data_IF_461783132884
#
_entry.id   IF_461783132884
#
_cell.length_a   1.000
_cell.length_b   1.000
_cell.length_c   1.000
_cell.angle_alpha   90.00
_cell.angle_beta   90.00
_cell.angle_gamma   90.00
#
_symmetry.space_group_name_H-M   'P 1'
#
loop_
_entity.id
_entity.type
_entity.pdbx_description
1 polymer ?
#
# COMPACT_ATOMS: atom_id res chain seq x y z
N UNK A 1 2.33 6.34 -17.08
CA UNK A 1 2.56 6.79 -16.01
C UNK A 1 2.91 6.16 -14.55
N UNK A 2 3.45 6.26 -13.97
CA UNK A 2 3.65 5.83 -12.23
C UNK A 2 2.98 6.72 -11.50
N UNK A 3 2.11 5.67 -10.93
CA UNK A 3 1.21 6.37 -9.55
C UNK A 3 2.08 5.97 -8.63
N UNK A 4 2.36 6.40 -7.32
CA UNK A 4 2.90 6.19 -6.30
C UNK A 4 2.36 6.51 -4.95
N UNK A 5 2.04 6.08 -3.92
CA UNK A 5 1.36 6.56 -2.55
C UNK A 5 -0.07 6.50 -2.43
N UNK A 6 -0.67 6.49 -1.70
CA UNK A 6 -2.09 6.81 -1.80
C UNK A 6 -3.14 8.19 -2.00
N UNK A 7 -2.26 8.91 -2.33
CA UNK A 7 -3.14 10.39 -2.85
C UNK A 7 -4.05 9.91 -3.52
N UNK A 8 -3.24 9.28 -4.61
CA UNK A 8 -3.95 8.87 -5.83
C UNK A 8 -4.16 7.27 -5.80
N UNK A 9 -3.22 6.70 -5.19
CA UNK A 9 -3.84 5.33 -5.11
C UNK A 9 -5.03 4.99 -4.70
N UNK A 10 -5.36 5.77 -3.65
CA UNK A 10 -7.05 5.59 -2.74
C UNK A 10 -8.04 5.34 -3.86
N UNK A 11 -8.04 6.49 -4.97
CA UNK A 11 -8.89 7.26 -6.02
C UNK A 11 -9.11 5.72 -6.54
N UNK A 12 -7.94 5.11 -6.86
CA UNK A 12 -7.92 3.75 -7.70
C UNK A 12 -8.53 2.63 -7.20
N UNK A 13 -7.90 2.55 -5.55
CA UNK A 13 -8.97 1.39 -4.97
C UNK A 13 -10.29 1.66 -4.45
N UNK A 14 -10.78 3.22 -4.64
CA UNK A 14 -11.99 2.88 -4.70
C UNK A 14 -13.34 2.58 -5.53
N UNK A 15 -12.61 2.83 -6.74
CA UNK A 15 -12.87 2.41 -8.27
C UNK A 15 -13.38 0.74 -7.77
N UNK A 16 -12.81 0.13 -7.22
CA UNK A 16 -13.04 -1.46 -7.24
C UNK A 16 -13.15 -1.83 -5.82
N UNK A 17 -13.74 -0.81 -4.84
CA UNK A 17 -14.21 -0.92 -3.32
C UNK A 17 -13.22 -1.71 -2.70
N UNK A 18 -11.92 -1.06 -2.99
CA UNK A 18 -11.01 -2.00 -2.09
C UNK A 18 -10.78 -0.97 -1.11
N UNK A 19 -10.60 -1.71 0.61
CA UNK A 19 -10.76 -0.97 1.59
C UNK A 19 -9.26 -0.38 1.99
N UNK A 20 -9.16 0.87 2.07
CA UNK A 20 -8.03 1.69 2.55
C UNK A 20 -7.85 2.36 3.13
N UNK A 21 -6.89 3.02 4.33
CA UNK A 21 -6.83 4.05 5.34
C UNK A 21 -7.72 5.39 4.86
N UNK A 22 -8.25 5.85 6.08
CA UNK A 22 -8.35 7.53 5.77
C UNK A 22 -7.15 8.04 4.92
N UNK A 23 -6.96 8.70 3.93
CA UNK A 23 -5.68 9.55 3.57
C UNK A 23 -6.57 10.60 3.09
N UNK A 24 -5.59 11.57 2.92
CA UNK A 24 -5.94 13.19 2.89
C UNK A 24 -4.44 13.91 1.94
N UNK A 25 -4.96 14.55 1.77
CA UNK A 25 -3.57 15.58 0.01
C UNK A 25 -3.94 16.56 1.03
N UNK A 26 -2.23 17.67 0.64
CA UNK A 26 -1.90 18.91 1.19
C UNK A 26 -3.03 19.96 1.44
N UNK A 27 -4.10 19.42 0.46
CA UNK A 27 -4.85 20.77 1.22
C UNK A 27 -5.91 20.82 2.09
N UNK A 28 -5.52 19.79 3.26
CA UNK A 28 -6.14 19.73 4.10
C UNK A 28 -6.08 21.14 5.67
N UNK A 29 -7.15 21.36 5.76
CA UNK A 29 -7.09 22.37 6.87
C UNK A 29 -6.83 22.22 8.36
N UNK A 30 -6.71 23.25 8.86
CA UNK A 30 -6.32 22.85 10.55
C UNK A 30 -7.21 22.09 11.20
N UNK A 31 -8.49 22.32 10.86
CA UNK A 31 -9.53 21.60 11.83
C UNK A 31 -9.72 20.43 11.44
N UNK A 32 -9.51 20.29 10.23
CA UNK A 32 -9.53 18.52 9.95
C UNK A 32 -8.71 17.40 10.22
N UNK A 33 -6.80 18.32 10.01
CA UNK A 33 -5.94 17.78 10.99
C UNK A 33 -6.46 17.03 12.13
N UNK A 34 -6.58 18.37 12.80
CA UNK A 34 -7.56 17.88 14.72
C UNK A 34 -7.99 16.82 14.28
N UNK A 35 -9.52 16.81 13.70
CA UNK A 35 -10.24 15.85 14.00
C UNK A 35 -9.99 14.40 13.39
N UNK A 36 -8.70 14.47 12.42
CA UNK A 36 -8.17 13.13 12.10
C UNK A 36 -7.42 12.47 12.72
N UNK A 37 -6.46 13.35 13.65
CA UNK A 37 -5.81 12.73 14.86
C UNK A 37 -6.38 12.40 15.96
N UNK A 38 -7.84 13.16 16.46
CA UNK A 38 -8.86 12.79 16.99
C UNK A 38 -9.49 11.51 16.93
N UNK A 39 -9.79 10.98 15.62
CA UNK A 39 -10.72 9.77 15.54
C UNK A 39 -9.60 8.87 15.41
N UNK A 40 -8.28 9.13 14.65
CA UNK A 40 -7.94 8.05 14.52
C UNK A 40 -6.60 7.86 15.58
N UNK A 41 -5.95 8.51 16.63
CA UNK A 41 -5.05 8.46 17.54
C UNK A 41 -3.44 8.71 17.31
N UNK A 42 -3.05 8.54 16.31
CA UNK A 42 -2.23 8.93 15.00
C UNK A 42 -2.06 8.94 13.66
N UNK A 43 -1.72 9.56 13.18
CA UNK A 43 -1.67 10.14 11.57
C UNK A 43 0.12 10.37 11.23
N UNK A 44 0.23 9.75 10.56
CA UNK A 44 1.42 9.14 9.20
C UNK A 44 1.43 10.51 8.80
N UNK A 45 2.47 11.56 8.38
CA UNK A 45 3.10 12.73 7.73
C UNK A 45 3.52 11.89 6.81
N UNK A 46 3.42 12.10 4.74
CA UNK A 46 4.60 11.36 4.16
C UNK A 46 4.43 12.51 2.63
N UNK A 47 5.92 12.83 2.44
CA UNK A 47 6.13 14.07 1.29
C UNK A 47 5.47 13.83 0.08
N UNK A 48 5.10 14.11 -0.87
CA UNK A 48 4.32 14.25 -2.24
C UNK A 48 5.33 14.56 -2.92
N UNK A 49 5.90 13.33 -4.09
CA UNK A 49 7.12 13.38 -4.35
C UNK A 49 6.25 13.67 -6.34
N UNK A 50 6.72 14.02 -6.93
CA UNK A 50 6.70 13.94 -8.45
C UNK A 50 7.31 13.24 -9.14
N UNK A 51 6.45 11.83 -9.59
CA UNK A 51 7.02 10.87 -10.35
C UNK A 51 7.23 9.81 -9.33
N UNK A 52 7.86 8.22 -9.75
CA UNK A 52 7.77 6.73 -8.66
C UNK A 52 8.68 6.83 -7.76
N UNK A 53 8.85 7.76 -6.83
CA UNK A 53 10.12 7.92 -5.58
C UNK A 53 9.40 6.66 -4.87
N UNK A 54 10.50 5.74 -4.01
CA UNK A 54 10.30 4.85 -3.66
C UNK A 54 11.09 5.03 -2.34
N UNK A 55 11.21 4.05 -1.45
CA UNK A 55 12.12 3.83 -0.50
C UNK A 55 11.95 5.69 0.87
N UNK A 56 10.65 5.85 0.56
CA UNK A 56 10.56 7.14 2.08
C UNK A 56 10.57 6.15 2.99
N UNK A 57 10.41 5.26 3.63
CA UNK A 57 10.09 4.67 4.96
C UNK A 57 11.70 4.62 5.83
N UNK A 58 12.58 4.17 4.87
CA UNK A 58 14.23 4.21 4.69
C UNK A 58 15.14 5.52 5.08
N UNK A 59 14.62 6.83 4.44
CA UNK A 59 14.79 8.38 4.69
C UNK A 59 14.71 8.83 5.38
N UNK A 60 13.88 8.24 6.46
CA UNK A 60 13.25 9.43 7.30
C UNK A 60 12.14 10.25 6.96
N UNK A 61 11.79 9.74 5.86
CA UNK A 61 10.72 10.47 5.17
C UNK A 61 9.13 10.25 5.29
N UNK A 62 9.04 9.68 6.52
CA UNK A 62 7.70 9.80 7.16
C UNK A 62 7.57 10.30 8.76
N UNK A 63 6.70 10.84 8.61
CA UNK A 63 6.48 11.76 9.88
C UNK A 63 5.44 10.70 11.08
N UNK A 64 5.64 11.02 11.90
CA UNK A 64 4.34 10.21 12.99
C UNK A 64 3.88 11.88 13.86
N UNK A 65 2.71 11.41 14.16
CA UNK A 65 2.07 12.70 14.78
C UNK A 65 0.94 12.21 15.80
N UNK A 66 0.39 11.90 17.16
CA UNK A 66 -0.62 11.82 18.04
C UNK A 66 -0.78 13.15 18.40
N UNK A 67 -0.62 14.04 18.03
CA UNK A 67 -1.69 15.47 18.76
C UNK A 67 -1.42 16.59 17.33
N UNK A 68 -1.63 17.68 17.28
CA UNK A 68 -2.23 18.54 16.08
C UNK A 68 -0.48 19.14 16.04
N UNK A 69 -0.11 19.36 17.29
CA UNK A 69 1.43 20.77 17.02
C UNK A 69 2.13 19.42 16.62
N UNK A 70 2.40 18.27 16.85
CA UNK A 70 2.89 17.28 16.05
C UNK A 70 3.13 17.12 14.49
N UNK A 71 1.90 17.26 14.15
CA UNK A 71 1.46 16.83 12.97
C UNK A 71 1.75 18.16 11.88
N UNK A 72 1.86 19.16 12.26
CA UNK A 72 2.03 20.62 11.70
C UNK A 72 4.09 20.78 11.89
N UNK A 73 4.42 20.49 12.90
CA UNK A 73 5.74 20.00 12.91
C UNK A 73 6.66 19.30 11.29
N UNK A 74 5.35 17.91 11.53
CA UNK A 74 6.23 17.06 10.62
C UNK A 74 5.91 17.48 8.78
N UNK A 75 4.67 18.23 9.26
CA UNK A 75 4.18 18.84 7.42
C UNK A 75 5.39 19.53 7.37
N UNK A 76 5.68 20.76 8.19
CA UNK A 76 7.05 21.41 7.48
C UNK A 76 8.28 21.05 7.06
N UNK A 77 8.64 19.81 8.14
CA UNK A 77 9.71 19.56 7.73
C UNK A 77 9.62 18.68 6.37
N UNK A 78 8.52 18.21 6.03
CA UNK A 78 8.36 17.02 4.95
C UNK A 78 7.81 18.20 3.63
N UNK A 79 7.19 19.11 3.76
CA UNK A 79 6.79 19.88 2.42
C UNK A 79 7.74 20.17 1.56
N UNK A 80 8.76 20.28 1.62
CA UNK A 80 9.92 20.16 0.24
C UNK A 80 11.02 19.72 0.64
N UNK A 81 10.73 18.72 1.36
CA UNK A 81 11.74 17.95 1.34
C UNK A 81 12.77 17.03 0.38
N UNK A 82 14.04 16.84 0.20
CA UNK A 82 14.73 16.31 -0.86
C UNK A 82 15.10 14.90 -0.73
N UNK A 83 14.77 14.21 -1.70
CA UNK A 83 15.37 12.60 -1.37
C UNK A 83 15.70 12.67 -2.49
N UNK A 84 16.70 11.78 -2.51
CA UNK A 84 18.32 11.65 -3.32
C UNK A 84 18.26 9.77 -3.34
N UNK A 85 17.64 9.65 -4.93
CA UNK A 85 17.81 8.33 -5.33
C UNK A 85 18.71 8.01 -6.32
N UNK A 86 20.15 7.15 -5.90
CA UNK A 86 21.13 7.76 -7.15
C UNK A 86 21.46 8.90 -7.38
N UNK A 87 21.25 8.68 -8.91
CA UNK A 87 21.69 9.99 -9.59
C UNK A 87 19.94 11.17 -9.32
N UNK A 88 19.03 10.37 -9.27
CA UNK A 88 18.04 11.31 -8.97
C UNK A 88 18.01 11.99 -8.06
N UNK A 89 17.55 13.59 -7.99
CA UNK A 89 16.84 14.33 -6.54
C UNK A 89 15.42 14.39 -7.08
N UNK A 90 14.60 14.12 -5.58
CA UNK A 90 13.46 14.43 -5.84
C UNK A 90 12.64 15.38 -5.06
N UNK A 91 12.16 16.56 -5.15
CA UNK A 91 11.45 17.54 -4.37
C UNK A 91 10.28 17.24 -4.69
N UNK A 92 9.64 17.10 -3.36
CA UNK A 92 8.43 17.11 -2.54
C UNK A 92 7.81 18.40 -2.53
N UNK A 93 6.28 18.67 -3.19
CA UNK A 93 5.30 20.01 -2.92
C UNK A 93 4.09 19.16 -2.27
N UNK A 94 4.18 19.14 -1.17
CA UNK A 94 3.40 18.93 -0.03
C UNK A 94 3.32 17.46 0.33
N UNK A 95 2.39 17.41 1.37
CA UNK A 95 2.64 16.02 2.23
C UNK A 95 0.40 15.50 1.63
N UNK A 96 0.94 14.80 2.09
CA UNK A 96 0.25 13.49 2.55
C UNK A 96 -0.41 12.99 4.14
N UNK A 97 -1.69 13.64 4.61
CA UNK A 97 -1.84 12.69 6.05
C UNK A 97 -2.83 11.87 5.54
N UNK A 98 -2.01 10.25 6.58
CA UNK A 98 -2.27 9.05 6.34
C UNK A 98 -3.28 8.68 7.66
N UNK A 99 -4.13 7.97 8.06
CA UNK A 99 -4.57 7.34 9.29
C UNK A 99 -3.87 6.33 10.09
N UNK A 100 -3.25 5.76 11.15
CA UNK A 100 -2.91 5.06 11.67
C UNK A 100 -3.81 3.49 12.09
N UNK A 101 -3.01 2.76 11.38
CA UNK A 101 -3.92 1.56 11.03
C UNK A 101 -3.12 0.24 12.15
N UNK A 102 -3.63 0.20 13.40
CA UNK A 102 -3.04 -0.97 14.09
C UNK A 102 -3.26 -2.63 13.16
N UNK A 103 -2.00 -3.01 12.90
CA UNK A 103 -2.29 -4.33 12.40
C UNK A 103 -1.26 -5.21 13.16
N UNK A 104 -1.60 -6.61 13.15
CA UNK A 104 -1.21 -7.88 13.84
C UNK A 104 -0.45 -8.39 13.00
N UNK A 105 -0.81 -8.48 11.47
CA UNK A 105 -0.40 -9.07 10.08
C UNK A 105 -0.27 -7.71 9.28
N UNK A 106 1.27 -8.09 8.47
CA UNK A 106 1.31 -7.36 7.02
C UNK A 106 1.14 -8.42 5.92
N UNK A 107 0.96 -7.82 4.94
CA UNK A 107 0.57 -8.96 3.65
C UNK A 107 1.37 -8.01 2.34
N UNK A 108 2.52 -8.44 1.93
CA UNK A 108 2.72 -8.05 0.62
C UNK A 108 1.78 -8.72 -0.79
N UNK A 109 1.22 -7.97 -1.70
CA UNK A 109 0.33 -8.41 -2.88
C UNK A 109 0.66 -7.20 -3.65
N UNK A 110 0.83 -8.11 -4.99
CA UNK A 110 1.26 -7.52 -6.21
C UNK A 110 0.69 -8.21 -7.76
N UNK A 111 0.09 -7.61 -8.58
CA UNK A 111 -0.41 -7.99 -9.39
C UNK A 111 0.83 -7.18 -10.87
N UNK A 112 1.24 -8.18 -11.85
CA UNK A 112 1.82 -7.78 -12.81
C UNK A 112 2.13 -8.82 -13.91
N UNK A 113 2.85 -8.75 -15.71
CA UNK A 113 3.08 -9.73 -16.18
C UNK A 113 3.91 -10.87 -16.24
N UNK A 114 3.75 -11.77 -15.93
CA UNK A 114 5.10 -12.58 -16.33
C UNK A 114 5.95 -13.19 -17.63
N UNK A 115 7.01 -12.73 -18.10
CA UNK A 115 7.63 -13.29 -19.50
C UNK A 115 7.63 -15.01 -19.12
N UNK A 116 8.34 -15.41 -18.32
CA UNK A 116 8.13 -16.67 -18.06
C UNK A 116 6.86 -17.60 -18.04
N UNK A 117 5.72 -17.20 -17.84
CA UNK A 117 4.70 -18.11 -17.41
C UNK A 117 3.91 -17.26 -18.74
N UNK A 118 4.13 -16.23 -19.40
CA UNK A 118 3.33 -15.61 -20.36
C UNK A 118 2.20 -15.60 -20.10
N UNK A 119 1.91 -15.24 -19.09
CA UNK A 119 0.91 -15.04 -17.85
C UNK A 119 0.82 -14.33 -17.04
N UNK A 120 -0.16 -13.36 -16.50
CA UNK A 120 -0.38 -12.47 -15.50
C UNK A 120 0.42 -13.61 -13.95
N UNK A 121 -0.03 -12.71 -12.83
CA UNK A 121 1.00 -13.16 -11.49
C UNK A 121 0.68 -12.28 -10.76
N UNK A 122 0.34 -13.13 -9.69
CA UNK A 122 0.07 -12.57 -8.58
C UNK A 122 0.89 -12.93 -7.79
N UNK A 123 1.92 -12.17 -7.32
CA UNK A 123 2.73 -12.49 -6.01
C UNK A 123 2.23 -12.41 -4.64
N UNK A 124 2.44 -13.18 -3.72
CA UNK A 124 1.85 -12.80 -2.21
C UNK A 124 2.51 -13.52 -0.88
N UNK A 125 2.80 -12.60 -0.16
CA UNK A 125 2.98 -12.69 1.06
C UNK A 125 2.65 -12.82 2.04
N UNK A 126 2.52 -13.55 3.17
CA UNK A 126 1.58 -12.47 4.50
C UNK A 126 2.70 -12.32 5.90
N UNK A 127 4.37 -12.04 5.03
CA UNK A 127 5.54 -11.82 6.07
C UNK A 127 6.09 -10.13 5.14
N UNK A 128 4.34 -9.16 5.27
CA UNK A 128 4.93 -7.71 4.26
C UNK A 128 5.26 -7.03 5.88
N UNK A 129 5.87 -5.64 5.18
CA UNK A 129 6.29 -4.84 6.07
C UNK A 129 8.06 -4.77 5.82
N UNK A 130 8.26 -5.86 5.33
CA UNK A 130 9.83 -6.23 4.76
C UNK A 130 10.06 -5.90 3.84
N UNK A 131 11.41 -5.97 2.99
CA UNK A 131 11.87 -5.70 1.68
C UNK A 131 11.66 -7.30 1.21
N UNK A 132 11.01 -7.59 0.17
CA UNK A 132 10.44 -9.16 0.01
C UNK A 132 11.92 -9.21 -1.24
N UNK A 133 12.44 -8.70 -1.60
CA UNK A 133 13.52 -9.34 -2.04
C UNK A 133 14.74 -10.12 -0.95
N UNK A 134 14.54 -9.59 0.31
CA UNK A 134 15.28 -9.98 1.38
C UNK A 134 14.69 -11.71 1.50
N UNK A 135 13.38 -11.46 1.61
CA UNK A 135 12.63 -12.98 2.24
C UNK A 135 12.78 -14.22 1.15
N UNK A 136 13.23 -15.34 2.13
CA UNK A 136 13.16 -16.65 1.04
C UNK A 136 12.00 -17.30 0.31
N UNK A 137 12.38 -17.73 -1.13
CA UNK A 137 11.58 -18.01 -2.00
C UNK A 137 10.78 -18.80 -1.49
N UNK A 138 10.49 -19.27 -0.42
CA UNK A 138 9.50 -20.59 0.42
C UNK A 138 8.33 -19.58 0.96
N UNK A 139 8.94 -18.51 0.92
CA UNK A 139 8.18 -17.46 2.05
C UNK A 139 7.35 -16.58 0.69
N UNK A 140 7.50 -16.94 -0.61
CA UNK A 140 6.61 -15.97 -1.63
C UNK A 140 5.61 -17.04 -2.52
N UNK A 141 4.56 -16.83 -2.40
CA UNK A 141 3.46 -17.63 -3.19
C UNK A 141 4.03 -16.50 -4.62
N UNK A 142 4.35 -17.04 -5.58
CA UNK A 142 3.94 -16.41 -7.41
C UNK A 142 3.14 -17.50 -7.78
N UNK A 143 2.06 -16.54 -8.11
CA UNK A 143 1.01 -17.98 -8.99
C UNK A 143 0.62 -17.25 -10.18
N UNK A 144 0.95 -17.98 -11.18
CA UNK A 144 -0.01 -17.56 -12.35
C UNK A 144 -1.15 -17.93 -12.77
N UNK A 145 -2.02 -17.20 -13.52
CA UNK A 145 -3.49 -17.33 -13.36
C UNK A 145 -3.81 -16.74 -14.71
N UNK A 146 -5.11 -17.19 -15.77
CA UNK A 146 -5.18 -16.76 -16.89
C UNK A 146 -6.28 -15.87 -16.88
N UNK A 147 -5.57 -14.98 -17.81
CA UNK A 147 -6.22 -13.09 -17.89
C UNK A 147 -7.58 -13.40 -18.23
N UNK A 148 -8.23 -14.48 -19.15
CA UNK A 148 -9.73 -14.11 -19.20
C UNK A 148 -10.22 -14.20 -18.58
N UNK A 149 -10.18 -15.40 -17.35
CA UNK A 149 -10.53 -15.76 -16.44
C UNK A 149 -10.40 -14.69 -15.36
N UNK A 150 -9.45 -14.09 -15.26
CA UNK A 150 -8.84 -12.89 -13.89
C UNK A 150 -8.13 -13.70 -12.57
N UNK A 151 -8.26 -12.76 -11.87
CA UNK A 151 -7.68 -13.27 -10.49
C UNK A 151 -9.13 -13.54 -9.70
N UNK A 152 -9.04 -15.04 -9.18
CA UNK A 152 -10.05 -15.93 -8.39
C UNK A 152 -9.61 -15.93 -7.21
N UNK A 153 -11.01 -16.32 -6.18
CA UNK A 153 -10.68 -16.85 -4.71
C UNK A 153 -9.88 -17.94 -4.27
N UNK A 154 -9.80 -18.54 -5.08
CA UNK A 154 -8.91 -20.13 -5.50
C UNK A 154 -7.69 -19.71 -5.41
N UNK A 155 -7.06 -18.72 -6.52
CA UNK A 155 -5.87 -18.43 -6.66
C UNK A 155 -5.18 -17.97 -5.31
N UNK A 156 -5.60 -17.00 -4.62
CA UNK A 156 -5.71 -16.29 -3.17
C UNK A 156 -5.44 -17.37 -1.88
N UNK A 157 -6.56 -18.35 -2.01
CA UNK A 157 -6.90 -19.12 -1.23
C UNK A 157 -5.95 -20.36 -1.26
N UNK A 158 -5.42 -20.87 -2.15
CA UNK A 158 -4.55 -21.83 -2.49
C UNK A 158 -2.93 -21.40 -1.71
N UNK A 159 -2.61 -20.17 -2.35
CA UNK A 159 -1.82 -19.85 -2.07
C UNK A 159 -1.12 -19.53 -0.51
N UNK A 160 -1.84 -18.64 -0.10
CA UNK A 160 -2.02 -18.13 1.21
C UNK A 160 -1.90 -19.29 2.64
N UNK A 161 -2.56 -20.45 2.11
CA UNK A 161 -2.54 -21.74 2.90
C UNK A 161 -1.29 -22.90 2.34
N UNK A 162 -0.94 -22.34 1.57
CA UNK A 162 0.63 -23.24 1.08
C UNK A 162 1.44 -23.01 1.54
N UNK A 163 1.48 -21.03 1.76
CA UNK A 163 2.17 -20.71 2.66
C UNK A 163 2.11 -20.65 4.30
N UNK A 164 1.00 -21.66 4.76
CA UNK A 164 1.06 -21.55 5.86
C UNK A 164 0.43 -19.81 6.50
N UNK A 165 -0.59 -19.47 6.15
CA UNK A 165 -0.54 -18.07 6.61
C UNK A 165 -1.73 -18.18 7.61
N UNK A 166 -1.86 -17.34 8.47
CA UNK A 166 -2.59 -17.33 9.92
C UNK A 166 -4.36 -17.05 9.18
N UNK A 167 -5.04 -18.07 9.70
CA UNK A 167 -6.30 -17.92 9.00
C UNK A 167 -7.62 -17.02 9.23
N UNK A 168 -7.09 -16.38 10.76
CA UNK A 168 -7.54 -14.56 10.46
C UNK A 168 -7.82 -13.87 9.24
N UNK A 169 -6.40 -13.94 8.46
CA UNK A 169 -6.48 -12.78 7.47
C UNK A 169 -6.96 -13.45 6.62
N UNK A 170 -7.20 -15.17 5.72
CA UNK A 170 -7.58 -15.57 4.07
C UNK A 170 -9.00 -15.03 3.89
N UNK A 171 -9.96 -15.06 5.00
CA UNK A 171 -10.88 -14.84 4.63
C UNK A 171 -10.92 -13.43 3.86
N UNK A 172 -10.35 -12.02 4.62
CA UNK A 172 -10.55 -10.95 4.05
C UNK A 172 -9.64 -10.56 2.93
N UNK A 173 -8.80 -11.49 2.45
CA UNK A 173 -7.66 -11.27 1.41
C UNK A 173 -8.49 -11.99 0.89
N UNK A 174 -8.80 -13.33 0.74
CA UNK A 174 -9.70 -14.05 -0.31
C UNK A 174 -11.07 -12.78 -0.92
N UNK A 175 -11.41 -12.40 -0.29
CA UNK A 175 -13.25 -11.61 -0.55
C UNK A 175 -12.53 -10.24 -1.22
N UNK A 176 -10.86 -9.47 -1.06
CA UNK A 176 -10.57 -8.33 -1.28
C UNK A 176 -9.65 -8.44 -2.66
N UNK A 177 -8.71 -9.21 -2.73
CA UNK A 177 -7.48 -9.27 -3.84
C UNK A 177 -8.25 -9.74 -4.69
N UNK A 178 -9.14 -9.95 -5.30
CA UNK A 178 -9.51 -10.26 -6.08
C UNK A 178 -9.81 -9.04 -7.42
N UNK A 179 -10.41 -8.48 -6.59
CA UNK A 179 -10.82 -7.30 -7.07
C UNK A 179 -9.74 -5.86 -7.52
N UNK A 180 -8.77 -6.07 -6.95
CA UNK A 180 -7.46 -5.70 -8.06
C UNK A 180 -7.29 -5.89 -9.10
N UNK A 181 -7.79 -7.45 -9.53
CA UNK A 181 -7.57 -7.49 -11.32
C UNK A 181 -8.06 -6.44 -12.20
N UNK A 182 -9.90 -6.26 -11.48
CA UNK A 182 -10.63 -5.61 -12.19
C UNK A 182 -9.84 -3.93 -12.58
N UNK A 183 -9.08 -3.34 -11.45
CA UNK A 183 -8.52 -2.67 -11.30
C UNK A 183 -6.99 -2.10 -12.73
N UNK A 184 -6.34 -3.38 -12.64
CA UNK A 184 -5.00 -4.18 -13.11
C UNK A 184 -5.68 -4.16 -14.84
N UNK A 185 -6.29 -5.00 -14.81
CA UNK A 185 -6.84 -5.10 -16.39
C UNK A 185 -7.59 -4.00 -17.00
N UNK A 186 -8.43 -3.22 -16.73
CA UNK A 186 -8.83 -2.35 -16.85
C UNK A 186 -8.77 -1.10 -17.36
N UNK A 187 -7.78 -1.05 -16.48
CA UNK A 187 -6.86 0.76 -16.42
C UNK A 187 -5.30 0.30 -17.03
N UNK A 188 -5.05 -0.48 -17.70
CA UNK A 188 -3.50 -0.52 -18.71
C UNK A 188 -2.32 -0.64 -17.48
N UNK A 189 -2.57 -1.28 -16.46
CA UNK A 189 -1.67 -1.28 -15.62
C UNK A 189 -0.76 -2.31 -15.89
N UNK A 190 0.70 -2.11 -15.37
CA UNK A 190 1.94 -3.19 -16.31
C UNK A 190 1.76 -3.41 -14.65
N UNK A 191 2.27 -2.81 -13.79
CA UNK A 191 1.96 -3.73 -12.65
C UNK A 191 1.13 -2.99 -11.20
N UNK A 192 0.34 -3.58 -10.16
CA UNK A 192 0.18 -3.36 -9.26
C UNK A 192 0.48 -3.79 -8.06
N UNK A 193 1.12 -3.33 -7.24
CA UNK A 193 1.78 -3.44 -5.61
C UNK A 193 1.02 -2.75 -4.32
N UNK A 194 0.81 -3.37 -3.44
CA UNK A 194 0.31 -2.90 -2.43
C UNK A 194 1.26 -3.53 -1.44
N UNK A 195 1.99 -2.75 -0.80
CA UNK A 195 3.02 -2.80 0.29
C UNK A 195 3.38 -2.06 1.52
N UNK A 196 3.16 -2.18 2.84
CA UNK A 196 2.26 -3.37 2.94
C UNK A 196 0.85 -2.94 2.78
N UNK A 197 -0.38 -4.20 2.76
CA UNK A 197 -1.92 -4.31 3.15
C UNK A 197 -1.80 -4.56 4.84
N UNK A 198 -2.26 -3.77 5.52
CA UNK A 198 -1.99 -3.61 7.18
C UNK A 198 -3.66 -4.73 7.30
N UNK A 199 -3.70 -5.57 8.19
CA UNK A 199 -4.57 -6.15 8.97
C UNK A 199 -5.12 -5.93 9.76
N UNK A 200 -6.03 -5.48 9.95
CA UNK A 200 -6.40 -5.31 11.16
C UNK A 200 -6.90 -6.20 11.86
N UNK A 201 -7.22 -6.49 13.43
CA UNK A 201 -7.90 -7.10 13.87
C UNK A 201 -9.33 -7.15 13.63
N UNK A 202 -10.23 -7.92 13.48
CA UNK A 202 -11.27 -7.43 13.48
C UNK A 202 -12.06 -6.81 14.85
N UNK A 203 -12.90 -6.08 14.72
CA UNK A 203 -13.51 -6.03 15.59
C UNK A 203 -14.96 -7.25 16.08
N UNK A 204 -14.09 -7.64 17.02
CA UNK A 204 -14.70 -8.60 18.01
C UNK A 204 -16.58 -8.43 18.02
#
# INVERSE_FOLDING_TARGET
MQITGMLWGRKLLDLVEYPHSEVRGPELSVDDIKDMVKRHGEVFIKPVFKGGVGKKGKSGLIGRAKNFTEALKEKERLYFAEHKIGNIVAKSDGVTYEAAVPADHEVYFSISDSTIYRAPIMTLTHHGGVDIEELPEDKIAVVPFDALTGLKAFHVSNALVGLGAPSTIISSLVQNLPKLWDLYNNYGMIMLELNPIRMMPGKG
#
